data_IF_844682762092
#
_entry.id   IF_844682762092
#
_cell.length_a   1.000
_cell.length_b   1.000
_cell.length_c   1.000
_cell.angle_alpha   90.00
_cell.angle_beta   90.00
_cell.angle_gamma   90.00
#
_symmetry.space_group_name_H-M   'P 1'
#
loop_
_entity.id
_entity.type
_entity.pdbx_description
1 polymer ?
#
# COMPACT_ATOMS: atom_id res chain seq x y z
N UNK A 1 11.41 16.97 14.72
CA UNK A 1 11.59 16.45 13.73
C UNK A 1 11.33 14.69 13.85
N UNK A 2 12.24 14.00 13.84
CA UNK A 2 12.29 12.73 14.01
C UNK A 2 11.28 12.20 14.93
N UNK A 3 11.16 12.47 16.25
CA UNK A 3 10.27 12.24 17.09
C UNK A 3 8.82 12.34 16.63
N UNK A 4 8.12 13.13 15.68
CA UNK A 4 7.22 13.53 15.02
C UNK A 4 6.90 12.26 13.84
N UNK A 5 7.94 12.25 13.37
CA UNK A 5 7.75 11.37 11.68
C UNK A 5 7.68 9.77 12.68
N UNK A 6 7.80 9.40 13.76
CA UNK A 6 8.07 8.28 14.59
C UNK A 6 6.45 8.31 14.73
N UNK A 7 6.07 9.43 14.98
CA UNK A 7 4.70 9.26 15.92
C UNK A 7 3.19 8.97 14.62
N UNK A 8 3.80 9.71 13.44
CA UNK A 8 3.04 9.08 12.30
C UNK A 8 3.19 8.31 12.13
N UNK A 9 4.66 7.34 11.91
CA UNK A 9 4.50 6.33 11.60
C UNK A 9 3.83 5.52 12.33
N UNK A 10 3.64 5.26 13.21
CA UNK A 10 3.19 4.69 14.07
C UNK A 10 1.29 4.87 14.32
N UNK A 11 0.75 5.82 14.31
CA UNK A 11 -0.28 6.02 13.30
C UNK A 11 -0.89 5.19 12.35
N UNK A 12 -0.11 5.81 11.55
CA UNK A 12 -0.63 4.50 10.46
C UNK A 12 -0.72 3.25 10.29
N UNK A 13 0.87 3.21 11.30
CA UNK A 13 0.41 1.25 11.21
C UNK A 13 -0.53 0.91 12.30
N UNK A 14 -0.61 1.64 13.21
CA UNK A 14 -2.51 1.06 14.08
C UNK A 14 -3.46 1.16 12.92
N UNK A 15 -3.25 2.27 12.36
CA UNK A 15 -4.67 1.54 11.22
C UNK A 15 -4.16 1.03 10.49
N UNK A 16 -3.46 0.59 9.88
CA UNK A 16 -2.81 -0.69 9.02
C UNK A 16 -3.11 -2.02 9.67
N UNK A 17 -3.00 -2.12 10.64
CA UNK A 17 -3.41 -3.19 11.82
C UNK A 17 -4.44 -3.15 12.11
N UNK A 18 -5.60 -2.07 12.07
CA UNK A 18 -6.88 -2.07 12.65
C UNK A 18 -7.87 -3.12 12.25
N UNK A 19 -8.57 -3.67 13.30
CA UNK A 19 -9.14 -4.98 13.65
C UNK A 19 -10.82 -4.43 13.86
N UNK A 20 -10.84 -3.19 13.39
CA UNK A 20 -12.46 -2.29 13.91
C UNK A 20 -13.41 -2.57 12.52
N UNK A 21 -14.37 -3.02 12.36
CA UNK A 21 -15.30 -3.19 11.33
C UNK A 21 -14.84 -2.29 10.20
N UNK A 22 -15.22 -2.47 8.87
CA UNK A 22 -14.71 -1.50 7.46
C UNK A 22 -16.14 -0.63 7.96
N UNK A 23 -15.28 1.03 7.86
CA UNK A 23 -16.47 1.76 7.57
C UNK A 23 -16.77 1.90 5.89
N UNK A 24 -17.58 0.87 5.65
CA UNK A 24 -18.22 1.17 4.05
C UNK A 24 -18.55 2.32 3.27
N UNK A 25 -19.59 3.35 4.44
CA UNK A 25 -19.39 4.12 3.70
C UNK A 25 -17.77 5.01 3.07
N UNK A 26 -17.03 5.11 3.80
CA UNK A 26 -15.90 5.84 3.44
C UNK A 26 -15.47 5.08 2.49
N UNK A 27 -14.83 3.72 2.18
CA UNK A 27 -14.36 3.33 1.17
C UNK A 27 -14.98 3.18 0.09
N UNK A 28 -16.60 3.58 -0.10
CA UNK A 28 -17.07 3.12 -1.48
C UNK A 28 -17.14 4.64 -2.05
N UNK A 29 -16.95 5.58 -0.71
CA UNK A 29 -17.06 7.70 -1.50
C UNK A 29 -15.28 7.40 -2.46
N UNK A 30 -14.49 6.88 -1.23
CA UNK A 30 -13.16 6.82 -1.98
C UNK A 30 -12.85 6.11 -3.43
N UNK A 31 -13.22 5.00 -3.60
CA UNK A 31 -13.36 4.04 -4.57
C UNK A 31 -14.21 4.55 -5.72
N UNK A 32 -15.17 5.31 -5.28
CA UNK A 32 -15.61 6.29 -6.47
C UNK A 32 -14.98 7.21 -7.03
N UNK A 33 -14.39 7.98 -6.42
CA UNK A 33 -13.61 9.33 -6.35
C UNK A 33 -12.18 8.31 -7.15
N UNK A 34 -11.45 7.38 -6.94
CA UNK A 34 -10.30 6.96 -7.13
C UNK A 34 -11.07 6.30 -9.09
N UNK A 35 -11.93 5.53 -8.85
CA UNK A 35 -13.11 5.10 -10.10
C UNK A 35 -13.02 6.56 -11.43
N UNK A 36 -13.44 7.23 -10.93
CA UNK A 36 -13.63 8.47 -11.28
C UNK A 36 -12.06 9.38 -11.99
N UNK A 37 -10.99 9.29 -11.33
CA UNK A 37 -10.00 9.48 -11.60
C UNK A 37 -9.27 8.83 -12.54
N UNK A 38 -9.39 7.57 -12.77
CA UNK A 38 -9.47 6.81 -13.63
C UNK A 38 -10.42 6.55 -15.19
N UNK A 39 -11.11 7.68 -14.97
CA UNK A 39 -12.40 7.87 -15.91
C UNK A 39 -13.24 6.40 -16.56
N UNK A 40 -13.46 5.89 -15.11
CA UNK A 40 -14.50 4.58 -14.71
C UNK A 40 -15.56 5.42 -14.02
N UNK A 41 -16.76 4.58 -14.57
CA UNK A 41 -17.91 4.71 -13.76
C UNK A 41 -17.64 4.23 -12.44
N UNK A 42 -18.53 4.67 -11.63
CA UNK A 42 -18.77 3.90 -10.25
C UNK A 42 -19.41 2.31 -10.41
N UNK A 43 -18.45 1.44 -9.55
CA UNK A 43 -19.02 -0.09 -9.50
C UNK A 43 -19.86 -0.06 -9.03
N UNK A 44 -20.47 -1.17 -8.75
CA UNK A 44 -21.31 -1.76 -8.12
C UNK A 44 -20.32 -2.29 -6.93
N UNK A 45 -20.33 -1.90 -5.43
CA UNK A 45 -19.89 -2.36 -4.43
C UNK A 45 -20.12 -4.17 -3.78
N UNK A 46 -19.45 -4.80 -4.31
CA UNK A 46 -19.62 -6.36 -3.47
C UNK A 46 -18.94 -6.76 -2.27
N UNK A 47 -19.24 -6.37 -0.96
CA UNK A 47 -18.35 -6.97 0.38
C UNK A 47 -18.21 -8.30 0.87
N UNK A 48 -17.19 -8.78 1.00
CA UNK A 48 -17.09 -9.87 1.52
C UNK A 48 -16.24 -9.81 3.04
N UNK A 49 -16.22 -10.65 3.80
CA UNK A 49 -15.28 -11.24 4.85
C UNK A 49 -14.20 -11.27 5.08
N UNK A 50 -13.96 -11.81 3.99
CA UNK A 50 -12.71 -12.43 3.71
C UNK A 50 -12.12 -12.67 2.37
N UNK A 51 -10.81 -12.44 1.78
CA UNK A 51 -9.93 -12.50 0.69
C UNK A 51 -10.27 -13.87 0.37
N UNK A 52 -10.34 -14.92 1.27
CA UNK A 52 -10.80 -16.09 0.72
C UNK A 52 -12.14 -16.06 -0.02
N UNK A 53 -12.92 -15.72 0.59
CA UNK A 53 -14.81 -15.25 -0.23
C UNK A 53 -14.84 -14.56 -1.23
N UNK A 54 -13.55 -14.03 -1.88
CA UNK A 54 -13.55 -12.86 -2.65
C UNK A 54 -12.98 -13.57 -3.85
N UNK A 55 -12.44 -14.87 -3.63
CA UNK A 55 -11.91 -15.80 -4.83
C UNK A 55 -12.99 -16.13 -5.97
N UNK A 56 -14.02 -16.93 -5.83
CA UNK A 56 -15.10 -17.15 -6.47
C UNK A 56 -15.72 -15.88 -7.45
N UNK A 57 -15.49 -14.70 -6.96
CA UNK A 57 -15.91 -13.48 -7.19
C UNK A 57 -14.86 -12.76 -8.55
N UNK A 58 -13.40 -13.25 -8.59
CA UNK A 58 -12.34 -12.56 -9.56
C UNK A 58 -11.91 -14.07 -9.81
N UNK A 59 -12.14 -15.13 -9.99
CA UNK A 59 -11.16 -16.28 -11.04
C UNK A 59 -11.32 -15.48 -12.16
N UNK A 60 -11.79 -15.02 -13.12
CA UNK A 60 -11.39 -14.35 -14.57
C UNK A 60 -10.54 -12.88 -14.11
N UNK A 61 -10.52 -12.71 -13.49
CA UNK A 61 -9.80 -11.21 -13.48
C UNK A 61 -8.36 -11.25 -13.68
N UNK A 62 -7.68 -10.35 -14.25
CA UNK A 62 -5.97 -10.43 -14.95
C UNK A 62 -5.26 -10.44 -13.50
N UNK A 63 -4.33 -11.31 -14.11
CA UNK A 63 -3.30 -11.53 -13.11
C UNK A 63 -1.97 -10.03 -13.29
N UNK A 64 -1.00 -10.11 -12.49
CA UNK A 64 -0.18 -9.22 -12.87
C UNK A 64 0.67 -9.37 -14.02
N UNK A 65 0.96 -11.11 -14.41
CA UNK A 65 1.81 -11.27 -15.44
C UNK A 65 1.06 -10.96 -17.03
N UNK A 66 -0.36 -11.37 -16.57
CA UNK A 66 -1.22 -11.16 -17.84
C UNK A 66 -1.56 -9.37 -18.19
N UNK A 67 -1.13 -8.41 -17.38
CA UNK A 67 -1.14 -7.08 -17.20
C UNK A 67 0.50 -6.52 -17.78
N UNK A 68 1.06 -7.05 -17.37
CA UNK A 68 2.89 -6.76 -17.94
C UNK A 68 2.83 -7.55 -19.32
N UNK A 69 2.27 -8.46 -19.79
CA UNK A 69 2.27 -9.15 -21.03
C UNK A 69 1.15 -7.98 -21.91
N UNK A 70 0.40 -7.55 -21.58
CA UNK A 70 -0.43 -6.72 -22.76
C UNK A 70 -0.06 -5.39 -22.51
N UNK A 71 1.03 -5.06 -21.20
CA UNK A 71 2.19 -4.00 -21.53
C UNK A 71 2.74 -3.81 -22.52
N UNK A 72 3.61 -5.23 -22.58
CA UNK A 72 4.84 -5.34 -23.51
C UNK A 72 4.14 -5.70 -25.16
N UNK A 73 2.64 -6.23 -25.22
CA UNK A 73 2.44 -6.32 -26.60
C UNK A 73 2.70 -5.24 -27.66
N UNK A 74 2.67 -5.26 -28.58
CA UNK A 74 3.14 -4.10 -29.57
C UNK A 74 1.71 -3.19 -30.12
N UNK A 75 0.95 -3.87 -30.25
CA UNK A 75 -0.65 -3.60 -30.51
C UNK A 75 -1.49 -4.12 -29.06
N UNK A 76 -1.98 -3.45 -27.81
CA UNK A 76 -2.70 -3.86 -27.20
C UNK A 76 -3.89 -4.14 -27.69
N UNK A 77 -4.71 -5.19 -27.18
CA UNK A 77 -6.27 -5.36 -27.97
C UNK A 77 -6.98 -5.09 -26.83
N UNK A 78 -7.96 -4.47 -27.29
CA UNK A 78 -9.61 -3.86 -26.25
C UNK A 78 -8.87 -2.71 -25.07
N UNK A 79 -9.99 -2.36 -24.46
CA UNK A 79 -9.77 -1.44 -23.01
C UNK A 79 -8.94 -2.07 -22.10
N UNK A 80 -8.01 -1.10 -21.53
CA UNK A 80 -7.10 -1.67 -20.70
C UNK A 80 -8.23 -2.29 -19.73
N UNK A 81 -7.62 -2.82 -18.64
CA UNK A 81 -8.61 -3.44 -17.63
C UNK A 81 -8.62 -2.21 -16.13
N UNK A 82 -9.85 -2.15 -15.56
CA UNK A 82 -9.54 -1.17 -14.32
C UNK A 82 -8.46 -1.10 -13.65
N UNK A 83 -7.40 -2.19 -13.42
CA UNK A 83 -6.58 -2.65 -12.85
C UNK A 83 -5.12 -1.77 -13.22
N UNK A 84 -4.93 -1.49 -14.31
CA UNK A 84 -4.21 -1.04 -14.91
C UNK A 84 -4.13 0.16 -15.23
N UNK A 85 -5.46 1.09 -15.14
CA UNK A 85 -5.90 2.51 -15.12
C UNK A 85 -5.38 2.93 -13.82
N UNK A 86 -6.42 2.52 -12.55
CA UNK A 86 -5.61 2.21 -11.22
C UNK A 86 -4.06 2.63 -10.70
N UNK A 87 -3.39 1.74 -11.47
CA UNK A 87 -2.09 1.34 -11.23
C UNK A 87 -1.46 2.73 -11.75
N UNK A 88 -2.13 3.23 -12.81
CA UNK A 88 -1.36 4.13 -13.80
C UNK A 88 -1.67 5.89 -13.00
N UNK A 89 -3.25 5.73 -12.31
CA UNK A 89 -2.88 6.96 -11.39
C UNK A 89 -2.88 7.44 -10.37
N UNK A 90 -2.24 5.95 -9.77
CA UNK A 90 -1.61 5.71 -8.30
C UNK A 90 -0.19 5.99 -8.71
N UNK A 91 0.23 5.71 -9.83
CA UNK A 91 1.73 6.16 -10.30
C UNK A 91 1.84 7.45 -10.44
N UNK A 92 1.12 7.78 -11.02
CA UNK A 92 1.53 9.72 -11.97
C UNK A 92 1.12 10.38 -9.91
N UNK A 93 0.03 10.09 -9.38
CA UNK A 93 0.19 10.63 -7.93
C UNK A 93 1.39 10.66 -7.26
N UNK A 94 2.04 9.39 -7.39
CA UNK A 94 3.21 9.62 -6.27
C UNK A 94 4.44 10.65 -6.88
N UNK A 95 4.52 10.25 -8.55
CA UNK A 95 5.07 11.28 -9.49
C UNK A 95 5.12 12.51 -8.99
N UNK A 96 3.72 13.20 -9.02
CA UNK A 96 3.38 14.52 -8.81
C UNK A 96 4.08 14.88 -7.09
N UNK A 97 3.20 14.08 -6.45
CA UNK A 97 3.78 14.08 -4.67
C UNK A 97 5.28 14.25 -4.61
N UNK A 98 5.53 13.41 -5.59
CA UNK A 98 7.49 13.57 -5.30
C UNK A 98 7.87 14.77 -5.70
N UNK A 99 7.46 15.16 -6.60
CA UNK A 99 7.97 16.67 -7.49
C UNK A 99 7.42 17.87 -6.43
N UNK A 100 6.47 17.58 -5.46
CA UNK A 100 6.13 19.00 -4.67
C UNK A 100 7.17 18.82 -3.12
N UNK A 101 7.86 17.96 -3.09
CA UNK A 101 8.64 17.80 -2.11
C UNK A 101 10.02 18.86 -2.12
N UNK A 102 10.62 19.38 -0.88
CA UNK A 102 11.28 20.27 -0.82
C UNK A 102 12.79 19.96 -1.29
N UNK A 103 12.68 18.43 -0.59
CA UNK A 103 14.09 18.00 -0.75
C UNK A 103 14.23 16.63 -1.50
N UNK A 104 14.29 16.86 -2.77
CA UNK A 104 14.14 15.23 -3.64
C UNK A 104 15.04 14.22 -2.82
N UNK A 105 14.12 13.04 -2.89
CA UNK A 105 14.73 11.74 -2.04
C UNK A 105 14.84 11.27 -3.23
N UNK A 106 16.60 10.73 -2.92
CA UNK A 106 17.57 10.16 -3.87
C UNK A 106 17.03 8.95 -4.20
N UNK A 107 16.66 8.16 -3.03
CA UNK A 107 15.69 6.90 -3.28
C UNK A 107 14.71 6.84 -4.14
N UNK A 108 14.32 7.87 -4.59
CA UNK A 108 13.16 7.76 -5.47
C UNK A 108 13.31 8.11 -7.03
N UNK A 109 14.45 9.14 -7.05
CA UNK A 109 15.16 9.84 -8.18
C UNK A 109 15.16 8.64 -8.97
N UNK A 110 14.72 8.50 -10.40
CA UNK A 110 14.78 7.56 -11.40
C UNK A 110 16.25 7.83 -11.96
N UNK A 111 16.84 8.96 -11.92
CA UNK A 111 18.43 8.87 -12.38
C UNK A 111 18.99 8.29 -11.38
N UNK A 112 18.74 6.85 -9.88
CA UNK A 112 19.17 6.38 -9.20
C UNK A 112 18.97 4.79 -10.00
N UNK A 113 19.49 4.70 -11.26
CA UNK A 113 19.15 3.45 -11.84
C UNK A 113 20.57 2.67 -11.45
N UNK A 114 20.21 1.62 -10.92
CA UNK A 114 21.43 0.76 -10.12
C UNK A 114 22.58 0.24 -11.55
N UNK A 115 23.98 0.54 -10.67
CA UNK A 115 25.15 -0.29 -11.26
C UNK A 115 26.06 0.27 -10.48
N UNK A 116 26.14 1.19 -10.24
CA UNK A 116 27.39 1.86 -9.73
C UNK A 116 27.60 2.79 -8.07
N UNK A 117 26.15 2.76 -7.25
CA UNK A 117 26.48 3.14 -5.72
C UNK A 117 26.26 2.45 -4.76
N UNK A 118 26.88 2.23 -3.93
CA UNK A 118 26.22 1.85 -2.50
C UNK A 118 25.13 2.35 -1.95
N UNK A 119 24.42 1.34 -1.29
CA UNK A 119 23.55 2.54 -0.71
C UNK A 119 23.44 2.75 0.66
N UNK A 120 22.61 3.62 0.76
CA UNK A 120 22.83 4.48 2.06
C UNK A 120 22.77 3.30 3.26
N UNK A 121 23.26 3.45 4.45
CA UNK A 121 23.53 2.73 5.37
C UNK A 121 22.39 2.78 6.45
N UNK A 122 21.57 1.52 6.52
CA UNK A 122 20.29 1.49 7.50
C UNK A 122 20.76 2.00 9.16
N UNK A 123 20.77 3.08 9.30
CA UNK A 123 21.41 3.23 10.90
C UNK A 123 20.06 4.16 11.37
N UNK A 124 20.44 3.80 12.95
CA UNK A 124 20.20 4.85 13.92
C UNK A 124 19.44 5.60 13.19
N UNK A 125 18.57 7.15 13.55
CA UNK A 125 17.84 8.26 12.77
C UNK A 125 19.14 9.23 13.29
N UNK A 126 19.56 9.37 14.54
CA UNK A 126 20.77 10.04 14.88
C UNK A 126 21.89 10.30 14.07
N UNK A 127 22.26 9.02 14.42
CA UNK A 127 23.84 8.05 13.67
C UNK A 127 23.28 8.27 12.39
N UNK A 128 22.43 7.93 11.36
CA UNK A 128 22.41 8.55 10.31
C UNK A 128 22.96 9.87 9.79
N UNK A 129 22.12 10.66 10.99
CA UNK A 129 22.01 12.49 10.14
C UNK A 129 23.61 12.67 10.64
N UNK A 130 24.37 12.16 11.50
CA UNK A 130 25.28 12.53 12.01
C UNK A 130 26.55 11.86 10.84
N UNK A 131 26.36 10.64 9.94
CA UNK A 131 26.98 10.58 9.23
C UNK A 131 27.32 10.76 7.77
N UNK A 132 25.72 11.91 7.60
CA UNK A 132 25.86 12.28 6.41
C UNK A 132 24.95 12.41 5.53
N UNK A 133 23.87 11.08 6.23
CA UNK A 133 22.68 10.60 5.52
C UNK A 133 21.36 11.34 5.31
N UNK A 134 21.61 11.80 3.95
CA UNK A 134 20.06 13.17 3.63
C UNK A 134 18.93 12.73 4.61
N UNK A 135 18.23 13.73 5.44
CA UNK A 135 17.19 13.98 6.13
C UNK A 135 15.91 13.08 4.93
N UNK A 136 15.74 13.80 3.74
CA UNK A 136 15.02 12.59 3.09
C UNK A 136 15.39 11.17 2.73
N UNK A 137 16.23 10.40 2.91
CA UNK A 137 16.65 9.15 3.09
C UNK A 137 16.29 8.22 4.62
N UNK A 138 16.64 9.19 5.21
CA UNK A 138 16.53 8.84 6.70
C UNK A 138 14.63 8.94 6.98
N UNK A 139 14.15 9.94 6.63
CA UNK A 139 12.67 9.55 6.22
C UNK A 139 12.26 8.37 6.48
N UNK A 140 12.04 8.30 4.71
CA UNK A 140 12.11 7.11 3.72
C UNK A 140 12.41 5.88 4.56
N UNK A 141 13.24 6.06 5.07
CA UNK A 141 14.08 4.40 5.28
C UNK A 141 13.32 4.44 6.88
N UNK A 142 13.34 5.25 7.77
CA UNK A 142 12.49 4.95 8.75
C UNK A 142 10.75 5.22 9.17
N UNK A 143 9.89 5.70 7.63
CA UNK A 143 8.30 5.38 7.67
C UNK A 143 8.86 4.35 6.54
N UNK A 144 8.52 4.99 5.05
CA UNK A 144 8.20 3.95 4.10
C UNK A 144 8.83 2.80 4.40
N UNK A 145 9.92 2.85 4.22
CA UNK A 145 10.70 0.96 4.07
C UNK A 145 10.43 0.32 5.39
N UNK A 146 10.29 0.99 6.56
CA UNK A 146 9.62 0.18 7.68
C UNK A 146 8.66 0.08 7.55
N UNK A 147 7.75 0.69 7.13
CA UNK A 147 6.26 0.42 7.00
C UNK A 147 6.36 -0.55 5.73
N UNK A 148 6.67 -0.80 4.84
CA UNK A 148 6.42 -1.65 3.88
C UNK A 148 7.37 -2.82 3.95
N UNK A 149 8.27 -2.97 4.80
CA UNK A 149 8.86 -4.41 5.30
C UNK A 149 7.51 -4.74 6.33
N UNK A 150 7.09 -4.31 6.97
CA UNK A 150 6.34 -4.79 8.00
C UNK A 150 5.32 -4.94 7.35
N UNK A 151 4.64 -4.71 6.72
CA UNK A 151 3.25 -4.52 5.94
C UNK A 151 3.30 -5.00 4.85
N UNK A 152 4.36 -4.93 3.86
CA UNK A 152 4.32 -6.05 2.79
C UNK A 152 4.92 -7.41 2.84
N UNK A 153 5.73 -7.04 3.09
CA UNK A 153 6.86 -8.44 3.84
C UNK A 153 6.18 -9.40 5.10
N UNK A 154 5.78 -8.40 6.06
CA UNK A 154 5.44 -9.08 7.63
C UNK A 154 3.56 -9.66 7.53
N UNK A 155 3.23 -9.05 6.52
CA UNK A 155 1.74 -9.22 6.47
C UNK A 155 1.15 -9.69 4.94
N UNK A 156 1.16 -8.68 3.83
CA UNK A 156 0.43 -8.58 2.58
C UNK A 156 0.93 -10.04 1.96
N UNK A 157 2.00 -10.10 1.82
CA UNK A 157 2.82 -11.23 1.15
C UNK A 157 2.63 -12.53 1.31
N UNK A 158 2.50 -12.83 2.98
CA UNK A 158 2.08 -13.95 3.50
C UNK A 158 0.90 -14.36 3.25
N UNK A 159 -0.15 -13.45 3.59
CA UNK A 159 -1.66 -13.68 3.66
C UNK A 159 -1.92 -13.60 1.67
N UNK A 160 -1.38 -13.25 0.97
CA UNK A 160 -1.43 -13.54 -0.78
C UNK A 160 -0.79 -15.10 -1.03
N UNK A 161 0.39 -15.06 -0.39
CA UNK A 161 0.66 -16.70 -0.65
C UNK A 161 -0.08 -17.80 -0.10
N UNK A 162 -1.13 -17.34 1.10
CA UNK A 162 -1.88 -18.57 1.61
C UNK A 162 -3.21 -18.37 0.80
N UNK A 163 -3.00 -16.87 -0.17
CA UNK A 163 -5.08 -17.03 -0.71
C UNK A 163 -4.26 -17.88 -1.99
N UNK A 164 -3.12 -17.93 -3.08
CA UNK A 164 -2.64 -18.36 -4.07
C UNK A 164 -3.48 -20.14 -4.17
N UNK A 165 -2.86 -20.82 -2.85
CA UNK A 165 -2.61 -22.04 -3.10
C UNK A 165 -1.38 -21.83 -4.25
N UNK A 166 -2.42 -23.38 -4.71
CA UNK A 166 -1.03 -23.71 -6.05
C UNK A 166 -1.71 -22.42 -7.59
N UNK A 167 -2.23 -21.71 -7.52
CA UNK A 167 -2.77 -21.03 -8.45
C UNK A 167 -2.58 -19.02 -7.92
N UNK A 168 -2.13 -18.47 -9.49
CA UNK A 168 -1.98 -16.66 -9.10
C UNK A 168 -3.23 -16.00 -8.62
N UNK A 169 -2.89 -15.15 -7.87
CA UNK A 169 -3.96 -14.23 -7.35
C UNK A 169 -4.26 -13.05 -8.36
N UNK A 170 -5.29 -12.60 -8.83
CA UNK A 170 -5.08 -11.33 -9.54
C UNK A 170 -5.00 -10.00 -8.84
N UNK A 171 -4.51 -9.06 -9.82
CA UNK A 171 -4.14 -7.64 -9.24
C UNK A 171 -5.19 -7.16 -8.59
N UNK A 172 -4.48 -6.60 -6.86
CA UNK A 172 -5.44 -6.21 -5.76
C UNK A 172 -4.68 -5.14 -5.51
N UNK A 173 -5.53 -4.18 -4.47
CA UNK A 173 -4.96 -3.67 -3.52
C UNK A 173 -4.91 -3.72 -2.03
N UNK A 174 -4.32 -3.38 -1.36
CA UNK A 174 -4.42 -4.24 0.23
C UNK A 174 -4.73 -3.27 0.69
N UNK A 175 -5.58 -2.34 0.76
CA UNK A 175 -6.59 -1.39 1.78
C UNK A 175 -5.34 -0.82 2.61
N UNK A 176 -5.52 -0.96 3.64
CA UNK A 176 -5.44 -0.59 5.14
C UNK A 176 -3.75 -0.73 4.89
N UNK A 177 -3.31 -2.07 4.32
CA UNK A 177 -2.01 -2.05 4.08
C UNK A 177 -1.21 -1.77 3.37
N UNK A 178 -1.47 -0.75 2.59
CA UNK A 178 -1.07 0.36 1.67
C UNK A 178 -0.40 1.07 2.11
N UNK A 179 -0.65 1.71 3.71
CA UNK A 179 0.19 2.63 4.15
C UNK A 179 1.11 3.01 4.09
N UNK A 180 2.30 1.95 4.00
CA UNK A 180 3.24 2.72 3.91
C UNK A 180 3.99 3.94 2.83
N UNK A 181 3.38 3.91 1.76
CA UNK A 181 4.05 4.84 0.86
C UNK A 181 2.74 6.17 0.78
N UNK A 182 1.42 6.17 1.64
CA UNK A 182 0.96 6.97 2.03
C UNK A 182 1.47 8.01 3.05
N UNK A 183 1.86 7.33 4.09
CA UNK A 183 2.48 7.44 5.52
C UNK A 183 3.58 8.55 5.01
N UNK A 184 4.10 7.98 4.28
CA UNK A 184 5.80 8.99 3.43
C UNK A 184 5.22 10.38 2.97
N UNK A 185 4.27 10.17 2.14
CA UNK A 185 3.86 11.74 1.93
C UNK A 185 3.18 12.69 2.61
N UNK A 186 2.10 11.38 3.91
CA UNK A 186 1.61 12.35 4.86
C UNK A 186 2.80 13.41 6.27
N UNK A 187 3.64 12.62 5.86
CA UNK A 187 4.73 12.74 7.26
C UNK A 187 5.98 13.93 6.49
N UNK A 188 5.71 13.72 5.32
CA UNK A 188 6.69 15.15 4.45
C UNK A 188 5.74 16.37 4.44
N UNK A 189 4.31 15.82 3.92
CA UNK A 189 3.57 17.24 4.63
C UNK A 189 3.39 17.70 5.74
N UNK A 190 2.80 17.06 7.01
CA UNK A 190 2.79 17.22 8.08
C UNK A 190 4.25 18.20 8.85
N UNK A 191 5.39 17.14 8.60
CA UNK A 191 6.16 18.04 8.72
C UNK A 191 7.03 19.32 8.09
N UNK A 192 5.90 19.68 6.82
CA UNK A 192 6.58 21.49 6.08
C UNK A 192 7.36 21.22 5.30
N UNK A 193 7.96 19.73 4.49
CA UNK A 193 8.77 19.26 4.10
C UNK A 193 8.22 18.90 2.03
N UNK A 194 7.32 18.83 2.29
CA UNK A 194 6.53 18.89 1.00
C UNK A 194 4.64 19.71 1.06
N UNK A 195 4.66 20.63 -0.42
CA UNK A 195 3.53 21.24 -0.50
C UNK A 195 2.97 20.53 -1.83
N UNK A 196 1.81 19.98 -1.62
CA UNK A 196 0.53 19.20 -2.58
C UNK A 196 -0.09 20.06 -2.85
N UNK A 197 -0.57 20.39 -4.27
CA UNK A 197 -1.79 21.49 -5.09
C UNK A 197 -3.18 20.85 -4.50
N UNK A 198 -3.99 21.17 -4.86
CA UNK A 198 -5.68 20.73 -3.85
C UNK A 198 -5.96 19.43 -4.85
N UNK A 199 -5.30 19.27 -6.20
CA UNK A 199 -6.19 18.11 -6.95
C UNK A 199 -5.00 16.61 -6.10
N UNK A 200 -3.80 17.12 -6.07
CA UNK A 200 -2.87 16.46 -5.54
C UNK A 200 -3.38 15.43 -3.84
N UNK A 201 -3.22 16.68 -3.30
CA UNK A 201 -3.92 16.86 -1.87
C UNK A 201 -5.32 15.82 -1.27
N UNK A 202 -6.18 16.23 -2.20
CA UNK A 202 -7.79 15.56 -2.16
C UNK A 202 -7.30 14.14 -2.67
N UNK A 203 -6.77 13.66 -4.06
CA UNK A 203 -6.08 12.34 -4.51
C UNK A 203 -5.68 11.88 -3.23
N UNK A 204 -4.57 12.20 -2.47
CA UNK A 204 -3.81 11.33 -1.34
C UNK A 204 -4.47 11.15 -0.41
N UNK A 205 -5.48 12.06 0.35
CA UNK A 205 -6.58 11.87 1.14
C UNK A 205 -7.89 10.66 0.48
N UNK A 206 -7.97 10.57 -0.75
CA UNK A 206 -8.94 9.78 -0.90
C UNK A 206 -8.03 8.33 -0.51
N UNK A 207 -6.96 8.10 -0.83
CA UNK A 207 -6.11 7.01 -0.34
C UNK A 207 -6.00 6.87 0.72
N UNK A 208 -5.98 7.78 1.28
CA UNK A 208 -5.36 7.92 2.58
C UNK A 208 -6.98 7.49 3.41
N UNK A 209 -7.91 7.81 3.53
CA UNK A 209 -9.16 7.73 3.82
C UNK A 209 -9.65 6.17 3.76
N UNK A 210 -9.24 5.81 2.14
CA UNK A 210 -9.28 3.85 2.10
C UNK A 210 -8.76 3.29 2.91
N UNK A 211 -7.35 3.31 2.96
CA UNK A 211 -6.58 2.52 3.49
C UNK A 211 -7.42 2.77 5.07
N UNK A 212 -7.67 3.75 6.19
CA UNK A 212 -8.31 4.03 7.28
C UNK A 212 -9.88 3.26 7.30
N UNK A 213 -9.98 3.08 5.97
CA UNK A 213 -11.96 2.34 5.84
C UNK A 213 -11.79 0.85 5.50
N UNK A 214 -10.79 0.26 4.72
CA UNK A 214 -11.32 -1.41 4.57
C UNK A 214 -10.32 -1.97 4.36
N UNK A 215 -10.39 -3.17 4.12
CA UNK A 215 -9.41 -4.31 4.05
C UNK A 215 -8.95 -4.54 2.22
N UNK A 216 -8.52 -5.42 1.74
CA UNK A 216 -8.15 -5.45 0.38
C UNK A 216 -9.50 -5.59 -0.36
N UNK A 217 -8.97 -4.66 -1.23
CA UNK A 217 -10.09 -5.05 -2.67
C UNK A 217 -9.39 -5.28 -4.18
N UNK A 218 -10.02 -5.53 -5.05
CA UNK A 218 -10.08 -5.83 -6.34
C UNK A 218 -10.71 -5.11 -7.25
N UNK A 219 -10.19 -4.81 -8.25
CA UNK A 219 -11.33 -3.39 -9.09
C UNK A 219 -11.79 -4.44 -10.58
N UNK A 220 -13.11 -4.48 -10.87
CA UNK A 220 -13.53 -4.85 -11.97
C UNK A 220 -14.64 -3.74 -12.51
N UNK A 221 -14.88 -3.99 -14.02
CA UNK A 221 -15.25 -3.06 -14.48
C UNK A 221 -16.86 -2.49 -14.24
N UNK A 222 -17.51 -3.89 -13.48
CA UNK A 222 -18.84 -3.41 -13.08
C UNK A 222 -19.12 -3.48 -11.85
N UNK A 223 -18.22 -4.34 -11.33
CA UNK A 223 -18.26 -4.68 -9.60
C UNK A 223 -16.68 -4.68 -8.92
N UNK A 224 -16.59 -3.64 -7.73
CA UNK A 224 -15.17 -3.82 -7.12
C UNK A 224 -15.44 -4.62 -6.34
N UNK A 225 -14.78 -6.07 -5.91
CA UNK A 225 -15.15 -6.48 -4.51
C UNK A 225 -14.31 -6.25 -3.68
N UNK A 226 -14.86 -5.69 -2.12
CA UNK A 226 -13.68 -5.08 -0.91
C UNK A 226 -14.30 -5.76 0.16
N UNK A 227 -13.09 -6.35 0.60
CA UNK A 227 -12.81 -6.86 2.14
C UNK A 227 -13.43 -5.91 2.97
N UNK A 228 -13.56 -6.50 4.17
CA UNK A 228 -14.31 -5.98 5.72
C UNK A 228 -12.39 -6.35 6.21
N UNK A 229 -12.30 -5.72 7.36
CA UNK A 229 -11.24 -6.06 8.05
C UNK A 229 -10.87 -7.06 8.92
N UNK A 230 -10.14 -7.64 8.95
CA UNK A 230 -9.99 -8.87 10.04
C UNK A 230 -10.12 -8.38 11.47
N UNK A 231 -10.85 -9.74 11.89
CA UNK A 231 -11.43 -9.38 13.48
C UNK A 231 -10.06 -9.63 14.21
N UNK A 232 -8.95 -10.44 14.29
CA UNK A 232 -7.84 -10.55 15.04
C UNK A 232 -6.46 -10.43 14.14
N UNK A 233 -5.47 -9.38 14.24
CA UNK A 233 -4.05 -8.96 13.84
C UNK A 233 -3.36 -9.56 15.16
N UNK A 234 -2.34 -10.24 15.40
CA UNK A 234 -1.15 -10.36 15.82
C UNK A 234 0.12 -10.36 15.13
N UNK A 235 0.86 -9.59 15.98
CA UNK A 235 2.26 -9.00 15.10
C UNK A 235 3.14 -9.38 16.46
N UNK A 236 4.76 -9.88 15.67
CA UNK A 236 5.72 -9.99 16.90
C UNK A 236 6.97 -9.11 15.65
N UNK A 237 7.86 -8.25 16.61
CA UNK A 237 8.89 -7.61 16.29
C UNK A 237 9.68 -8.29 15.30
N UNK A 238 10.45 -7.75 14.55
CA UNK A 238 11.16 -8.60 14.25
C UNK A 238 12.55 -8.28 14.35
N UNK A 239 13.64 -8.95 14.97
CA UNK A 239 14.93 -8.72 16.12
C UNK A 239 15.81 -8.39 14.68
N UNK A 240 16.81 -7.93 15.17
CA UNK A 240 18.14 -6.84 14.97
C UNK A 240 17.74 -5.77 13.10
N UNK A 241 16.53 -5.07 13.30
CA UNK A 241 15.83 -4.23 12.53
C UNK A 241 16.20 -3.11 13.64
N UNK A 242 16.51 -2.04 12.50
CA UNK A 242 16.58 -0.35 12.89
C UNK A 242 15.25 0.75 13.26
N UNK A 243 14.26 0.44 12.88
CA UNK A 243 13.29 0.79 13.04
C UNK A 243 12.04 -0.09 13.27
N UNK A 244 12.22 -0.38 14.20
CA UNK A 244 10.96 -1.62 14.56
C UNK A 244 9.71 -2.40 13.71
N UNK A 245 10.56 -2.95 12.62
CA UNK A 245 9.81 -3.39 11.65
C UNK A 245 8.73 -4.96 12.34
N UNK A 246 7.86 -5.04 11.78
CA UNK A 246 6.78 -5.78 12.69
C UNK A 246 6.52 -7.24 11.76
N UNK A 247 6.09 -8.33 11.81
CA UNK A 247 5.56 -9.21 11.22
C UNK A 247 4.36 -10.04 11.45
N UNK A 248 3.46 -10.61 10.91
CA UNK A 248 2.13 -11.70 11.43
C UNK A 248 3.13 -12.65 12.77
N UNK A 249 2.16 -12.83 13.60
CA UNK A 249 2.79 -14.17 14.24
C UNK A 249 1.79 -15.69 13.17
N UNK A 250 2.53 -16.99 13.63
CA UNK A 250 2.07 -17.92 12.49
C UNK A 250 0.56 -18.14 12.90
N UNK A 251 -0.25 -17.42 13.56
CA UNK A 251 -1.56 -17.56 13.62
C UNK A 251 -2.35 -16.65 14.23
N UNK A 252 -1.62 -15.49 14.06
CA UNK A 252 -1.72 -14.14 14.40
C UNK A 252 -2.66 -13.45 13.61
N UNK A 253 -3.42 -14.13 12.65
CA UNK A 253 -4.38 -12.95 11.66
C UNK A 253 -6.04 -14.10 11.47
N UNK A 254 -6.89 -13.15 11.89
CA UNK A 254 -8.04 -14.46 11.62
C UNK A 254 -9.43 -13.03 10.96
N UNK A 255 -10.62 -13.70 10.17
CA UNK A 255 -11.23 -12.93 9.10
C UNK A 255 -12.44 -13.39 10.50
N UNK A 256 -12.98 -12.40 10.07
CA UNK A 256 -14.37 -12.49 10.21
C UNK A 256 -15.63 -13.27 10.49
N UNK A 257 -15.29 -14.47 8.95
CA UNK A 257 -15.76 -15.58 8.60
C UNK A 257 -15.43 -16.29 9.29
N UNK A 258 -14.05 -16.22 10.32
CA UNK A 258 -13.27 -17.37 10.44
C UNK A 258 -12.11 -17.86 9.70
N UNK A 259 -11.89 -17.77 8.23
CA UNK A 259 -10.75 -17.79 8.14
C UNK A 259 -9.57 -17.47 8.54
N UNK A 260 -8.57 -18.24 8.54
CA UNK A 260 -6.86 -17.97 8.65
C UNK A 260 -6.15 -18.68 7.93
N UNK A 261 -5.42 -17.64 7.48
CA UNK A 261 -4.45 -18.19 6.41
C UNK A 261 -3.24 -18.77 6.77
N UNK A 262 -2.57 -20.02 6.02
CA UNK A 262 -1.97 -20.86 6.72
C UNK A 262 -0.82 -19.98 6.58
N UNK A 263 0.12 -19.38 7.40
CA UNK A 263 1.46 -18.91 6.96
C UNK A 263 2.68 -19.48 7.69
N UNK A 264 3.23 -19.94 6.37
CA UNK A 264 4.55 -20.64 6.13
C UNK A 264 5.65 -19.92 6.90
N UNK A 265 6.47 -20.57 7.55
CA UNK A 265 7.64 -20.04 8.49
C UNK A 265 8.76 -19.17 7.57
#
# INVERSE_FOLDING_TARGET
MWQQAIRIRQEWLDHALSTQPADRSTAERCLTAIYARASRPRPRFEWVDSPDKARPLITDWPTLDQLYERIRAPRPRGTPPPASDIAMIASQLRGTLSAGVTHTDPELSPVRTSKTKEPWPELAPLRALDSGVPLAVVLHQGVRTALHRSLAHGYCLPVRAALAGDGPVPVCWYGQQEASWIAYYDVLHRLGLARYGPDEAEHLDAWADLARSCGWWWPGEDVCVVVDRPQVIRTEPVSGTVHDQIRLQPRGLRYRDGWQPLLNR
#
